data_IF_666498697979
#
_entry.id   IF_666498697979
#
_cell.length_a   1.000
_cell.length_b   1.000
_cell.length_c   1.000
_cell.angle_alpha   90.00
_cell.angle_beta   90.00
_cell.angle_gamma   90.00
#
_symmetry.space_group_name_H-M   'P 1'
#
loop_
_entity.id
_entity.type
_entity.pdbx_description
1 polymer ?
#
# COMPACT_ATOMS: atom_id res chain seq x y z
N UNK A 1 43.32 -30.19 2.46
CA UNK A 1 43.57 -29.25 2.02
C UNK A 1 42.26 -28.65 2.82
N UNK A 2 43.12 -27.36 3.54
CA UNK A 2 41.98 -26.49 4.06
C UNK A 2 41.36 -25.17 3.35
N UNK A 3 40.13 -25.07 3.35
CA UNK A 3 39.65 -24.52 2.72
C UNK A 3 39.27 -23.18 3.75
N UNK A 4 40.24 -22.27 3.91
CA UNK A 4 40.06 -21.05 4.51
C UNK A 4 38.74 -20.81 5.03
N UNK A 5 38.17 -20.38 5.96
CA UNK A 5 37.05 -19.45 6.70
C UNK A 5 37.27 -18.54 5.92
N UNK A 6 36.25 -18.12 4.79
CA UNK A 6 35.93 -16.48 4.30
C UNK A 6 35.38 -15.77 5.36
N UNK A 7 35.96 -15.35 6.79
CA UNK A 7 35.52 -14.29 7.72
C UNK A 7 34.85 -13.18 6.67
N UNK A 8 34.07 -13.46 6.25
CA UNK A 8 32.76 -12.25 5.48
C UNK A 8 32.82 -11.33 6.94
N UNK A 9 33.39 -9.86 6.84
CA UNK A 9 33.00 -9.43 7.82
C UNK A 9 31.54 -8.80 7.89
N UNK A 10 30.89 -9.54 7.66
CA UNK A 10 29.28 -8.58 7.72
C UNK A 10 28.50 -7.50 8.67
N UNK A 11 29.69 -7.09 9.32
CA UNK A 11 29.16 -6.23 10.56
C UNK A 11 29.00 -4.41 10.05
N UNK A 12 29.93 -4.38 8.68
CA UNK A 12 29.95 -3.15 8.18
C UNK A 12 29.21 -2.66 7.30
N UNK A 13 28.59 -3.41 6.64
CA UNK A 13 27.81 -3.21 5.63
C UNK A 13 26.17 -3.24 5.79
N UNK A 14 25.41 -3.87 7.37
CA UNK A 14 23.93 -4.12 7.79
C UNK A 14 23.80 -2.87 7.57
N UNK A 15 24.86 -1.83 8.90
CA UNK A 15 24.24 -0.20 9.51
C UNK A 15 24.27 0.42 8.42
N UNK A 16 25.18 0.41 7.74
CA UNK A 16 25.58 1.63 6.57
C UNK A 16 23.96 1.37 5.33
N UNK A 17 23.65 0.05 5.24
CA UNK A 17 22.75 -0.36 4.33
C UNK A 17 21.33 -0.24 5.29
N UNK A 18 21.10 -0.22 6.15
CA UNK A 18 20.32 0.23 6.83
C UNK A 18 19.91 2.15 7.06
N UNK A 19 20.94 2.90 7.08
CA UNK A 19 20.95 3.93 6.98
C UNK A 19 20.74 4.41 5.91
N UNK A 20 21.54 4.24 4.71
CA UNK A 20 21.24 4.74 3.42
C UNK A 20 19.88 4.41 3.07
N UNK A 21 19.08 3.21 3.30
CA UNK A 21 18.03 2.98 3.21
C UNK A 21 16.70 3.98 3.57
N UNK A 22 16.72 4.50 5.23
CA UNK A 22 16.08 5.13 5.99
C UNK A 22 16.56 7.11 5.40
N UNK A 23 17.52 7.02 4.64
CA UNK A 23 17.82 8.10 4.15
C UNK A 23 17.10 8.27 2.99
N UNK A 24 17.08 7.45 1.85
CA UNK A 24 16.29 7.31 1.38
C UNK A 24 14.41 7.49 1.03
N UNK A 25 14.28 6.76 2.23
CA UNK A 25 12.81 6.48 2.40
C UNK A 25 12.52 8.51 3.09
N UNK A 26 13.62 8.81 3.76
CA UNK A 26 13.35 10.52 4.21
C UNK A 26 13.09 11.06 3.20
N UNK A 27 14.14 11.42 2.25
CA UNK A 27 14.25 11.14 0.86
C UNK A 27 12.76 11.63 -0.20
N UNK A 28 12.80 10.39 -0.19
CA UNK A 28 11.22 9.99 -1.13
C UNK A 28 10.33 10.81 -0.46
N UNK A 29 10.11 10.91 0.84
CA UNK A 29 9.03 11.75 1.68
C UNK A 29 8.79 13.05 1.84
N UNK A 30 10.10 13.90 1.99
CA UNK A 30 10.23 14.86 1.77
C UNK A 30 9.91 15.45 0.33
N UNK A 31 10.43 14.66 -0.70
CA UNK A 31 9.83 15.01 -2.14
C UNK A 31 8.71 14.77 -2.51
N UNK A 32 8.16 13.90 -1.96
CA UNK A 32 6.72 13.56 -2.31
C UNK A 32 5.82 14.19 -1.48
N UNK A 33 5.85 14.38 -0.18
CA UNK A 33 5.34 15.29 0.51
C UNK A 33 5.03 17.01 0.21
N UNK A 34 6.45 16.63 -0.56
CA UNK A 34 6.68 18.72 -1.11
C UNK A 34 6.12 19.00 -2.34
N UNK A 35 5.82 17.63 -3.10
CA UNK A 35 4.76 17.69 -3.98
C UNK A 35 3.82 17.49 -3.95
N UNK A 36 2.95 16.95 -3.15
CA UNK A 36 1.53 16.80 -2.66
C UNK A 36 1.13 17.84 -2.52
N UNK A 37 2.06 18.37 -1.33
CA UNK A 37 1.54 19.58 -0.58
C UNK A 37 1.78 20.97 -1.60
N UNK A 38 2.74 20.71 -2.41
CA UNK A 38 2.24 21.99 -3.82
C UNK A 38 1.08 22.04 -4.71
N UNK A 39 1.04 21.00 -4.92
CA UNK A 39 -0.33 20.39 -5.74
C UNK A 39 -2.04 20.62 -5.06
N UNK A 40 -1.50 20.63 -3.40
CA UNK A 40 -2.80 20.83 -2.96
C UNK A 40 -3.14 21.95 -2.97
N UNK A 41 -1.98 23.08 -2.87
CA UNK A 41 -1.90 24.39 -2.40
C UNK A 41 -2.07 25.02 -3.48
N UNK A 42 -1.37 25.05 -4.50
CA UNK A 42 -0.92 25.52 -5.49
C UNK A 42 -2.29 25.53 -6.90
N UNK A 43 -2.54 24.16 -6.81
CA UNK A 43 -3.79 23.86 -7.37
C UNK A 43 -3.87 23.40 -8.75
N UNK A 44 -3.89 21.82 -9.14
CA UNK A 44 -4.51 21.38 -10.96
C UNK A 44 -2.99 21.78 -11.26
N UNK A 45 -1.82 22.08 -11.45
CA UNK A 45 -1.15 22.67 -12.58
C UNK A 45 -0.78 21.55 -13.78
N UNK A 46 -0.57 20.11 -13.08
CA UNK A 46 -0.48 18.99 -13.60
C UNK A 46 -1.70 18.43 -14.33
N UNK A 47 -3.28 18.26 -13.64
CA UNK A 47 -4.24 17.07 -13.84
C UNK A 47 -5.09 17.66 -14.66
N UNK A 48 -5.30 19.13 -15.06
CA UNK A 48 -6.66 18.95 -16.09
C UNK A 48 -6.60 19.95 -17.33
N UNK A 49 -6.04 18.83 -18.41
CA UNK A 49 -6.41 19.71 -19.54
C UNK A 49 -7.63 18.39 -20.16
N UNK A 50 -8.75 18.66 -20.72
CA UNK A 50 -9.36 18.15 -20.91
C UNK A 50 -9.37 16.48 -22.12
N UNK A 51 -7.70 16.79 -22.49
CA UNK A 51 -7.33 15.35 -23.14
C UNK A 51 -6.27 14.65 -22.82
N UNK A 52 -6.03 14.54 -21.42
CA UNK A 52 -5.37 13.54 -20.77
C UNK A 52 -5.88 12.81 -19.75
N UNK A 53 -6.68 11.75 -20.28
CA UNK A 53 -7.73 11.00 -19.47
C UNK A 53 -6.97 10.13 -18.13
N UNK A 54 -5.68 10.25 -18.57
CA UNK A 54 -5.21 9.73 -17.59
C UNK A 54 -3.91 10.25 -17.01
N UNK A 55 -4.05 10.52 -15.70
CA UNK A 55 -3.03 11.77 -15.14
C UNK A 55 -2.31 10.96 -14.30
N UNK A 56 -0.82 11.50 -13.44
CA UNK A 56 -0.33 11.12 -12.98
C UNK A 56 -0.92 10.18 -11.53
N UNK A 57 -1.44 10.71 -10.95
CA UNK A 57 -2.05 10.60 -9.48
C UNK A 57 -2.77 9.27 -10.00
N UNK A 58 -3.80 9.05 -10.79
CA UNK A 58 -4.53 8.12 -11.21
C UNK A 58 -3.67 6.93 -11.22
N UNK A 59 -2.44 6.79 -12.57
CA UNK A 59 -2.00 6.10 -12.74
C UNK A 59 -0.99 5.19 -11.22
N UNK A 60 -0.88 6.42 -10.37
CA UNK A 60 -0.49 6.00 -9.18
C UNK A 60 -1.04 5.37 -8.47
N UNK A 61 -2.41 5.54 -8.20
CA UNK A 61 -3.36 4.60 -7.35
C UNK A 61 -3.74 3.66 -7.99
N UNK A 62 -3.72 3.41 -9.81
CA UNK A 62 -3.73 2.20 -10.06
C UNK A 62 -2.65 1.34 -9.27
N UNK A 63 -1.42 1.53 -9.78
CA UNK A 63 -0.06 0.53 -9.89
C UNK A 63 -0.20 0.29 -7.88
N UNK A 64 -0.44 1.51 -7.12
CA UNK A 64 -0.43 0.87 -5.49
C UNK A 64 -1.33 0.49 -4.77
N UNK A 65 -2.71 0.00 -5.71
CA UNK A 65 -4.06 -0.55 -5.42
C UNK A 65 -3.38 -2.18 -6.26
N UNK A 66 -3.26 -2.27 -7.40
CA UNK A 66 -2.49 -3.45 -7.64
C UNK A 66 -1.78 -4.49 -7.42
N UNK A 67 -0.46 -3.56 -7.11
CA UNK A 67 0.38 -3.93 -5.93
C UNK A 67 -0.35 -4.71 -4.44
N UNK A 68 -0.68 -3.87 -4.02
CA UNK A 68 -1.59 -3.96 -2.74
C UNK A 68 -2.54 -5.53 -2.57
N UNK A 69 -2.88 -5.49 -3.62
CA UNK A 69 -3.83 -6.93 -4.68
C UNK A 69 -2.90 -7.91 -4.69
N UNK A 70 -1.92 -7.75 -5.47
CA UNK A 70 -0.76 -8.95 -5.42
C UNK A 70 -0.20 -9.70 -3.87
N UNK A 71 0.08 -8.51 -3.06
CA UNK A 71 0.33 -8.66 -1.65
C UNK A 71 -1.05 -10.02 -0.89
N UNK A 72 -1.89 -8.91 -1.59
CA UNK A 72 -3.32 -9.81 -0.76
C UNK A 72 -3.56 -11.05 -1.07
N UNK A 73 -3.41 -11.53 -2.29
CA UNK A 73 -3.01 -13.00 -3.15
C UNK A 73 -1.86 -14.27 -2.56
N UNK A 74 -0.66 -13.00 -2.15
CA UNK A 74 0.35 -14.07 -1.75
C UNK A 74 0.24 -14.18 -0.11
N UNK A 75 -0.88 -13.54 0.24
CA UNK A 75 -0.72 -14.03 2.02
C UNK A 75 -2.03 -14.73 1.43
N UNK A 76 -3.18 -14.46 1.26
CA UNK A 76 -4.20 -15.60 1.06
C UNK A 76 -3.77 -17.05 0.75
N UNK A 77 -2.71 -16.86 -0.57
CA UNK A 77 -1.72 -18.28 -0.59
C UNK A 77 -1.06 -18.98 0.27
N UNK A 78 -0.18 -18.21 0.94
CA UNK A 78 0.22 -18.58 2.12
C UNK A 78 -0.51 -18.69 3.44
N UNK A 79 -1.53 -18.84 3.83
CA UNK A 79 -2.16 -19.38 4.82
C UNK A 79 -3.29 -20.17 4.26
N UNK A 80 -3.41 -20.61 2.95
CA UNK A 80 -4.14 -21.26 2.65
C UNK A 80 -3.69 -22.88 1.96
N UNK A 81 -2.09 -22.81 1.82
CA UNK A 81 -1.17 -23.84 1.24
C UNK A 81 -0.47 -24.36 2.96
N UNK A 82 -0.38 -23.53 3.66
CA UNK A 82 0.74 -23.36 5.24
C UNK A 82 1.77 -23.23 5.03
N UNK A 83 1.95 -22.59 3.60
CA UNK A 83 3.70 -22.19 3.55
C UNK A 83 4.48 -21.19 4.87
N UNK A 84 4.64 -21.94 5.94
CA UNK A 84 5.43 -20.97 6.66
C UNK A 84 6.55 -20.04 6.18
N UNK A 85 7.17 -20.04 5.20
CA UNK A 85 8.15 -19.02 4.64
C UNK A 85 7.02 -17.15 4.19
N UNK A 86 5.26 -17.84 4.03
CA UNK A 86 4.79 -16.80 3.85
C UNK A 86 4.04 -16.34 5.31
N UNK A 87 3.48 -16.89 5.90
CA UNK A 87 2.81 -17.12 7.74
C UNK A 87 3.62 -16.22 8.83
N UNK A 88 4.88 -16.49 8.03
CA UNK A 88 6.25 -15.75 9.51
C UNK A 88 6.42 -14.15 9.39
N UNK A 89 5.79 -14.13 7.92
CA UNK A 89 6.01 -12.91 7.44
C UNK A 89 4.86 -12.18 7.49
N UNK A 90 3.68 -12.61 7.85
CA UNK A 90 2.14 -11.64 7.51
C UNK A 90 2.31 -10.76 8.04
N UNK A 91 2.61 -10.02 9.28
CA UNK A 91 2.73 -8.92 9.67
C UNK A 91 3.58 -7.84 8.96
N UNK A 92 4.60 -8.30 8.21
CA UNK A 92 5.22 -7.06 7.57
C UNK A 92 4.38 -7.01 6.00
N UNK A 93 3.65 -8.23 5.24
CA UNK A 93 3.06 -8.12 4.77
C UNK A 93 1.44 -7.26 4.50
N UNK A 94 0.94 -7.33 5.58
CA UNK A 94 -0.10 -6.71 6.03
C UNK A 94 0.45 -4.88 6.33
N UNK A 95 0.93 -4.51 6.96
CA UNK A 95 1.69 -3.31 7.23
C UNK A 95 1.92 -2.55 5.84
N UNK A 96 2.78 -3.59 4.82
CA UNK A 96 3.28 -3.09 3.56
C UNK A 96 2.00 -2.56 2.72
N UNK A 97 1.00 -3.83 2.92
CA UNK A 97 -0.29 -3.27 2.36
C UNK A 97 -1.20 -2.50 2.88
N UNK A 98 -1.32 -2.25 3.46
CA UNK A 98 -2.11 -1.11 4.40
C UNK A 98 -1.77 0.07 3.54
N UNK A 99 -0.23 0.12 3.71
CA UNK A 99 1.02 0.97 3.15
C UNK A 99 0.26 1.71 1.71
N UNK A 100 0.40 0.76 1.28
CA UNK A 100 0.46 0.46 -0.32
C UNK A 100 -1.20 1.22 -0.46
N UNK A 101 -1.86 0.58 0.41
CA UNK A 101 -3.89 0.96 0.00
C UNK A 101 -3.71 2.67 0.81
N UNK A 102 -3.42 3.20 1.77
CA UNK A 102 -3.43 4.69 2.13
C UNK A 102 -2.54 5.57 1.07
N UNK A 103 -1.78 5.15 0.61
CA UNK A 103 -0.63 5.86 -0.55
C UNK A 103 -1.38 5.46 -1.84
N UNK A 104 -2.26 5.14 -1.93
CA UNK A 104 -2.85 4.60 -3.50
C UNK A 104 -4.05 5.52 -3.33
N UNK A 105 -5.32 5.72 -1.92
CA UNK A 105 -6.13 6.47 -1.42
C UNK A 105 -5.76 7.64 -1.17
N UNK A 106 -4.10 8.47 -0.82
CA UNK A 106 -3.56 9.56 -1.02
C UNK A 106 -3.15 10.41 -2.16
N UNK A 107 -3.12 9.28 -3.29
CA UNK A 107 -3.03 10.21 -4.79
C UNK A 107 -4.66 9.89 -5.51
N UNK A 108 -5.43 9.36 -5.20
CA UNK A 108 -6.71 9.41 -5.27
C UNK A 108 -6.96 10.90 -4.66
N UNK A 109 -7.10 11.25 -3.79
CA UNK A 109 -7.50 12.35 -3.05
C UNK A 109 -6.61 13.24 -3.37
N UNK A 110 -5.27 13.45 -4.05
CA UNK A 110 -4.94 14.46 -4.57
C UNK A 110 -5.11 14.49 -5.84
N UNK A 111 -5.33 13.65 -6.39
CA UNK A 111 -6.46 13.83 -7.90
C UNK A 111 -7.73 14.35 -8.12
N UNK A 112 -8.62 14.51 -7.31
CA UNK A 112 -9.94 14.84 -6.88
C UNK A 112 -9.67 15.93 -6.25
N UNK A 113 -8.64 17.04 -6.09
CA UNK A 113 -8.73 18.29 -5.05
C UNK A 113 -9.46 18.39 -4.13
N UNK A 114 -9.75 17.12 -3.08
CA UNK A 114 -10.26 17.09 -1.93
C UNK A 114 -10.72 15.81 -1.18
N UNK A 115 -10.78 15.62 0.01
CA UNK A 115 -10.68 14.87 0.59
C UNK A 115 -12.60 13.73 0.71
N UNK A 116 -13.11 15.26 0.67
CA UNK A 116 -14.57 14.63 1.05
C UNK A 116 -15.15 14.69 -0.88
N UNK A 117 -14.47 15.19 -1.87
CA UNK A 117 -15.08 14.14 -2.96
C UNK A 117 -14.92 13.14 -2.89
N UNK A 118 -13.97 12.73 -2.29
CA UNK A 118 -13.88 10.65 -2.52
C UNK A 118 -14.63 10.25 -1.36
N UNK A 119 -15.12 10.83 -0.16
CA UNK A 119 -16.32 10.52 0.42
C UNK A 119 -17.42 10.95 -0.26
N UNK A 120 -18.10 11.85 -0.90
CA UNK A 120 -18.65 11.94 -2.10
C UNK A 120 -19.28 10.63 -3.36
N UNK A 121 -18.16 10.26 -3.65
CA UNK A 121 -18.18 9.53 -4.66
C UNK A 121 -18.21 8.09 -3.98
N UNK A 122 -18.10 7.74 -2.99
CA UNK A 122 -18.60 6.37 -1.79
C UNK A 122 -20.08 6.34 -1.51
N UNK A 123 -20.95 8.05 -1.45
CA UNK A 123 -22.35 8.18 -0.75
C UNK A 123 -22.86 8.54 -2.28
N UNK A 124 -22.59 8.76 -3.29
CA UNK A 124 -23.14 8.39 -4.54
C UNK A 124 -23.43 7.44 -5.18
N UNK A 125 -24.00 6.55 -4.91
CA UNK A 125 -23.89 5.17 -5.75
C UNK A 125 -24.23 5.14 -7.35
N UNK A 126 -23.40 5.28 -8.24
CA UNK A 126 -23.20 5.16 -9.46
C UNK A 126 -22.83 3.40 -10.41
N UNK A 127 -23.84 2.87 -10.22
CA UNK A 127 -23.51 1.19 -10.95
C UNK A 127 -22.97 1.27 -12.21
N UNK A 128 -23.29 2.40 -12.23
CA UNK A 128 -22.79 2.27 -13.91
C UNK A 128 -21.24 2.85 -14.10
N UNK A 129 -20.20 3.18 -12.55
CA UNK A 129 -19.43 3.58 -13.10
C UNK A 129 -18.08 2.73 -12.54
N UNK A 130 -17.12 2.25 -13.28
CA UNK A 130 -16.30 1.17 -12.87
C UNK A 130 -15.28 2.18 -11.66
N UNK A 131 -14.98 3.40 -11.41
CA UNK A 131 -14.62 3.87 -10.69
C UNK A 131 -15.45 3.69 -9.17
N UNK A 132 -16.48 3.83 -9.26
CA UNK A 132 -17.26 3.61 -8.02
C UNK A 132 -17.26 2.73 -7.61
N UNK A 133 -17.17 1.32 -8.09
CA UNK A 133 -17.06 0.29 -7.86
C UNK A 133 -15.32 0.04 -7.08
N UNK A 134 -14.59 0.89 -8.04
CA UNK A 134 -12.99 0.24 -7.65
C UNK A 134 -13.29 1.09 -6.27
N UNK A 135 -13.50 2.11 -5.90
CA UNK A 135 -13.36 3.18 -4.91
C UNK A 135 -13.94 2.37 -3.62
N UNK A 136 -15.46 1.55 -3.59
CA UNK A 136 -15.68 1.05 -2.61
C UNK A 136 -15.16 -0.50 -2.16
N UNK A 137 -14.70 -0.93 -3.40
CA UNK A 137 -14.04 -2.38 -3.09
C UNK A 137 -12.60 -2.58 -2.10
N UNK A 138 -11.67 -1.24 -2.60
CA UNK A 138 -11.03 -0.87 -2.25
C UNK A 138 -10.90 -0.33 -0.52
N UNK A 139 -11.52 0.32 -0.57
CA UNK A 139 -12.43 0.90 0.95
C UNK A 139 -12.73 -0.28 1.52
N UNK A 140 -13.37 -1.37 1.55
CA UNK A 140 -13.91 -2.55 2.18
C UNK A 140 -12.44 -2.67 2.04
N UNK A 141 -11.71 -3.28 1.42
CA UNK A 141 -10.19 -4.05 1.65
C UNK A 141 -9.64 -3.45 2.47
N UNK A 142 -9.29 -2.12 2.45
CA UNK A 142 -8.62 -1.26 3.70
C UNK A 142 -8.95 -1.76 5.11
N UNK A 143 -10.63 -1.62 5.30
CA UNK A 143 -11.43 -1.84 6.64
C UNK A 143 -10.63 -3.20 6.98
N UNK A 144 -10.93 -4.01 6.22
CA UNK A 144 -10.58 -5.35 6.31
C UNK A 144 -9.16 -5.77 6.59
N UNK A 145 -7.93 -5.13 6.21
CA UNK A 145 -6.53 -4.95 6.26
C UNK A 145 -6.46 -4.48 7.24
N UNK A 146 -7.23 -3.76 7.53
CA UNK A 146 -6.80 -3.00 8.94
C UNK A 146 -7.16 -3.76 10.35
N UNK A 147 -8.27 -4.38 10.39
CA UNK A 147 -8.75 -5.10 11.12
C UNK A 147 -7.86 -6.50 11.08
N UNK A 148 -7.69 -6.96 10.11
CA UNK A 148 -6.44 -8.22 9.97
C UNK A 148 -5.22 -7.94 10.59
N UNK A 149 -4.52 -6.88 10.67
CA UNK A 149 -3.58 -6.26 11.06
C UNK A 149 -3.64 -6.09 12.46
N UNK A 150 -4.59 -5.25 13.08
CA UNK A 150 -4.96 -5.05 14.22
C UNK A 150 -4.85 -6.59 15.25
N UNK A 151 -6.13 -7.61 14.84
CA UNK A 151 -5.60 -9.17 15.28
C UNK A 151 -4.51 -9.76 15.55
N UNK A 152 -3.46 -9.27 14.03
CA UNK A 152 -2.28 -10.10 14.04
C UNK A 152 -1.40 -9.62 15.02
N UNK A 153 -1.39 -7.94 15.45
CA UNK A 153 -0.57 -7.42 17.03
C UNK A 153 -1.28 -7.76 18.05
N UNK A 154 -2.65 -8.36 18.20
CA UNK A 154 -3.08 -8.21 19.62
C UNK A 154 -2.79 -9.99 19.98
N UNK A 155 -2.66 -10.81 18.97
CA UNK A 155 -2.56 -12.00 18.70
C UNK A 155 -3.36 -12.80 19.12
N UNK A 156 -4.62 -12.28 18.71
CA UNK A 156 -6.00 -13.30 18.52
C UNK A 156 -6.67 -13.79 17.13
N UNK A 157 -5.63 -14.89 16.79
CA UNK A 157 -5.78 -15.99 16.23
C UNK A 157 -7.21 -17.00 16.37
N UNK A 158 -7.94 -17.20 15.24
CA UNK A 158 -9.13 -17.62 15.23
C UNK A 158 -9.95 -18.07 13.92
N UNK A 159 -10.96 -18.87 14.54
CA UNK A 159 -12.14 -18.96 13.15
C UNK A 159 -12.38 -18.00 12.41
N UNK A 160 -12.03 -16.95 12.63
CA UNK A 160 -11.82 -15.65 11.56
C UNK A 160 -10.90 -15.43 10.23
N UNK A 161 -9.69 -15.89 10.82
CA UNK A 161 -8.66 -15.88 10.06
C UNK A 161 -9.18 -16.39 8.70
N UNK A 162 -9.48 -16.96 8.57
CA UNK A 162 -10.00 -18.34 7.08
C UNK A 162 -10.86 -17.28 5.96
N UNK A 163 -11.83 -16.82 6.65
CA UNK A 163 -12.55 -15.52 5.66
C UNK A 163 -12.02 -14.53 5.34
N UNK A 164 -11.16 -14.05 6.98
CA UNK A 164 -9.84 -12.64 6.61
C UNK A 164 -8.99 -13.21 5.31
N UNK A 165 -8.44 -13.96 4.88
CA UNK A 165 -7.52 -14.59 3.97
C UNK A 165 -8.11 -14.36 2.70
N UNK A 166 -9.11 -14.31 2.55
CA UNK A 166 -9.57 -13.77 0.99
C UNK A 166 -10.04 -12.37 0.77
N UNK A 167 -9.79 -11.26 1.94
CA UNK A 167 -10.18 -10.13 1.35
C UNK A 167 -9.13 -9.20 1.76
#
# INVERSE_FOLDING_TARGET
MNLGKLDINTNVGVKDFMSLRWALIAIALVIGGGVGLYEFFIGHLLATSNVLVWTTPLITYWFLALSSTGISILLAYGMLAGDDRITNHTRYLLVLDLALLIGGFTALAAELGSILNMVNIMLSPNPMSPIWWMGNFYSVKLVLVAIKLLRELMGVHGKLDRPLAWA
#
